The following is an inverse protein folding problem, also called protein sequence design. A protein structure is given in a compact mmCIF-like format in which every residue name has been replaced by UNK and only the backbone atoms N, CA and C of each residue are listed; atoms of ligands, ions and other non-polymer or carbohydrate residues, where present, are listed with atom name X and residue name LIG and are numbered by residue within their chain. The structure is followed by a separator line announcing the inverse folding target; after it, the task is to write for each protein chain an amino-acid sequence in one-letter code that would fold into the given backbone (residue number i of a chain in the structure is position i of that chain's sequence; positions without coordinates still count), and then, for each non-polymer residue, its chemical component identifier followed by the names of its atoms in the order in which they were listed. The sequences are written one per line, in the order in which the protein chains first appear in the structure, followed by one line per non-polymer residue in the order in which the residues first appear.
data_IF_331089008456
#
_entry.id   IF_331089008456
#
_cell.length_a   1.000
_cell.length_b   1.000
_cell.length_c   1.000
_cell.angle_alpha   90.00
_cell.angle_beta   90.00
_cell.angle_gamma   90.00
#
_symmetry.space_group_name_H-M   'P 1'
#
loop_
_entity.id
_entity.type
_entity.pdbx_description
1 polymer ?
#
# COMPACT_ATOMS: atom_id res chain seq x y z
N UNK A 1 -14.40 1.59 -7.71
CA UNK A 1 -13.32 1.20 -6.55
C UNK A 1 -12.17 0.87 -6.85
N UNK A 2 -12.00 0.15 -7.99
CA UNK A 2 -10.83 -0.30 -8.75
C UNK A 2 -10.04 1.09 -9.72
N UNK A 3 -10.67 1.60 -10.88
CA UNK A 3 -10.19 2.07 -11.77
C UNK A 3 -10.62 3.64 -10.94
N UNK A 4 -10.96 4.22 -9.78
CA UNK A 4 -10.54 5.03 -8.91
C UNK A 4 -10.29 5.01 -7.25
N UNK A 5 -9.09 4.06 -7.52
CA UNK A 5 -7.99 4.32 -6.25
C UNK A 5 -6.66 4.88 -6.52
N UNK A 6 -6.87 5.33 -5.19
CA UNK A 6 -5.75 6.52 -4.74
C UNK A 6 -4.55 5.87 -5.50
N UNK A 7 -4.14 4.85 -6.07
CA UNK A 7 -2.93 3.98 -5.93
C UNK A 7 -2.93 4.48 -7.86
N UNK A 8 -3.82 4.25 -8.62
CA UNK A 8 -4.03 4.71 -10.11
C UNK A 8 -3.61 5.99 -10.29
N UNK A 9 -4.55 6.92 -9.36
CA UNK A 9 -4.41 8.12 -9.52
C UNK A 9 -2.57 8.51 -9.27
N UNK A 10 -2.33 8.18 -8.56
CA UNK A 10 -1.15 8.22 -7.77
C UNK A 10 0.14 7.77 -9.09
N UNK A 11 -0.13 6.28 -9.39
CA UNK A 11 1.11 6.43 -10.87
C UNK A 11 0.73 7.38 -11.91
N UNK A 12 -0.39 7.54 -12.05
CA UNK A 12 -0.78 9.01 -12.99
C UNK A 12 -0.02 10.12 -13.07
N UNK A 13 0.12 10.63 -11.86
CA UNK A 13 0.34 11.90 -11.42
C UNK A 13 2.21 11.94 -11.47
N UNK A 14 2.00 10.86 -10.72
CA UNK A 14 4.04 10.60 -10.37
C UNK A 14 4.77 10.56 -11.94
N UNK A 15 3.84 10.07 -12.79
CA UNK A 15 4.40 9.69 -14.18
C UNK A 15 4.51 10.98 -14.92
N UNK A 16 3.69 11.85 -15.04
CA UNK A 16 3.16 13.08 -15.55
C UNK A 16 4.56 14.03 -14.88
N UNK A 17 4.68 14.10 -13.66
CA UNK A 17 5.01 15.05 -13.04
C UNK A 17 7.10 14.56 -13.24
N UNK A 18 7.04 13.46 -13.84
CA UNK A 18 8.26 12.79 -14.13
C UNK A 18 9.05 13.13 -15.51
N UNK A 19 8.31 13.57 -15.98
CA UNK A 19 8.22 13.32 -17.53
C UNK A 19 8.58 12.10 -18.51
N UNK A 20 7.93 11.04 -17.87
CA UNK A 20 8.66 9.45 -18.02
C UNK A 20 8.10 9.08 -19.35
N UNK A 21 8.58 8.45 -20.42
CA UNK A 21 8.86 7.88 -21.47
C UNK A 21 7.68 6.75 -21.87
N UNK A 22 7.33 6.31 -22.75
CA UNK A 22 6.29 5.22 -22.68
C UNK A 22 6.97 4.19 -21.96
N UNK A 23 7.93 3.62 -22.41
CA UNK A 23 8.71 1.99 -21.56
C UNK A 23 9.15 2.56 -20.44
N UNK A 24 9.34 3.32 -19.74
CA UNK A 24 9.50 4.17 -18.69
C UNK A 24 8.60 3.88 -17.52
N UNK A 25 7.08 4.29 -18.48
CA UNK A 25 6.38 4.54 -17.79
C UNK A 25 5.31 3.31 -17.35
N UNK A 26 5.45 2.53 -18.20
CA UNK A 26 5.81 0.68 -18.01
C UNK A 26 6.48 0.06 -16.51
N UNK A 27 7.52 0.18 -16.65
CA UNK A 27 8.40 0.02 -15.97
C UNK A 27 8.01 0.57 -14.57
N UNK A 28 8.00 1.73 -14.35
CA UNK A 28 7.10 2.18 -13.32
C UNK A 28 6.18 1.88 -12.47
N UNK A 29 4.83 1.91 -13.07
CA UNK A 29 3.83 1.35 -13.16
C UNK A 29 3.65 -0.38 -12.67
N UNK A 30 4.83 -1.47 -13.51
CA UNK A 30 4.68 -2.52 -13.00
C UNK A 30 5.35 -2.90 -11.47
N UNK A 31 6.48 -1.78 -11.19
CA UNK A 31 7.34 -1.61 -10.12
C UNK A 31 6.13 -1.35 -8.78
N UNK A 32 5.76 0.33 -9.03
CA UNK A 32 4.70 0.32 -7.74
C UNK A 32 3.58 -0.74 -7.95
N UNK A 33 3.10 -1.16 -8.92
CA UNK A 33 1.68 -2.23 -8.57
C UNK A 33 2.28 -3.38 -7.60
N UNK A 34 4.02 -4.06 -8.19
CA UNK A 34 3.83 -5.07 -7.33
C UNK A 34 4.15 -5.13 -5.87
N UNK A 35 4.45 -3.32 -5.86
CA UNK A 35 4.96 -3.02 -3.68
C UNK A 35 3.84 -2.66 -3.52
N UNK A 36 2.25 -2.16 -4.12
CA UNK A 36 1.22 -2.26 -3.59
C UNK A 36 0.74 -3.79 -3.52
N UNK A 37 0.79 -4.70 -4.15
CA UNK A 37 0.37 -6.45 -4.24
C UNK A 37 0.66 -6.88 -2.96
N UNK A 38 2.16 -6.65 -2.67
CA UNK A 38 3.01 -6.66 -1.45
C UNK A 38 2.14 -6.43 -0.26
N UNK A 39 2.17 -4.91 -0.30
CA UNK A 39 1.80 -4.28 0.95
C UNK A 39 -0.24 -5.06 0.99
N UNK A 40 -0.57 -4.95 0.21
CA UNK A 40 -2.18 -6.07 0.32
C UNK A 40 -2.22 -7.30 1.28
N UNK A 41 -0.86 -7.97 0.83
CA UNK A 41 -0.68 -9.56 0.83
C UNK A 41 -0.44 -9.36 1.89
N UNK A 42 0.24 -8.52 2.84
CA UNK A 42 0.76 -8.35 4.12
C UNK A 42 -0.53 -8.18 5.11
N UNK A 43 -0.99 -6.87 5.24
CA UNK A 43 -2.27 -6.13 5.78
C UNK A 43 -3.34 -7.58 5.47
N UNK A 44 -3.75 -8.42 4.22
CA UNK A 44 -5.05 -9.14 4.59
C UNK A 44 -4.37 -10.38 5.32
N UNK A 45 -2.97 -10.70 5.71
CA UNK A 45 -2.25 -11.83 6.56
C UNK A 45 -2.64 -11.40 7.80
N UNK A 46 -1.93 -10.16 8.04
CA UNK A 46 -2.48 -9.43 9.74
C UNK A 46 -3.90 -9.52 10.16
N UNK A 47 -5.06 -9.02 8.94
CA UNK A 47 -6.58 -8.99 9.28
C UNK A 47 -7.13 -10.40 9.66
N UNK A 48 -6.40 -11.29 8.79
CA UNK A 48 -6.81 -12.47 9.20
C UNK A 48 -6.16 -13.27 10.54
N UNK A 49 -5.19 -13.19 11.32
CA UNK A 49 -4.87 -13.21 12.57
C UNK A 49 -5.47 -12.74 13.57
N UNK A 50 -5.87 -11.25 12.93
CA UNK A 50 -6.46 -10.48 14.07
C UNK A 50 -7.97 -11.03 14.21
N UNK A 51 -8.81 -11.22 13.39
CA UNK A 51 -10.28 -12.20 13.17
C UNK A 51 -10.18 -13.15 14.41
N UNK A 52 -8.55 -13.54 14.33
CA UNK A 52 -8.88 -15.33 15.61
C UNK A 52 -8.47 -14.75 16.60
N UNK A 53 -8.09 -13.19 16.58
CA UNK A 53 -7.71 -12.59 17.91
C UNK A 53 -8.63 -11.98 19.29
N UNK A 54 -8.61 -11.34 20.53
CA UNK A 54 -9.35 -11.29 21.74
C UNK A 54 -8.75 -9.73 20.80
N UNK A 55 -9.97 -9.06 20.42
CA UNK A 55 -9.56 -7.30 20.47
C UNK A 55 -10.84 -7.18 21.23
N UNK A 56 -10.66 -5.94 21.99
CA UNK A 56 -12.08 -5.53 22.26
C UNK A 56 -12.79 -5.01 21.33
N UNK A 57 -14.18 -4.73 21.66
CA UNK A 57 -15.83 -4.69 21.17
C UNK A 57 -15.14 -3.09 20.06
N UNK A 58 -14.60 -2.08 21.22
CA UNK A 58 -14.56 -0.98 20.61
C UNK A 58 -14.05 -0.79 19.50
N UNK A 59 -12.89 -1.61 19.30
CA UNK A 59 -12.00 -1.66 18.31
C UNK A 59 -12.27 -2.70 17.06
N UNK A 60 -12.99 -3.66 16.97
CA UNK A 60 -13.54 -4.51 16.17
C UNK A 60 -14.02 -3.75 14.51
N UNK A 61 -13.43 -4.49 13.52
CA UNK A 61 -13.69 -3.61 12.16
C UNK A 61 -12.64 -2.43 11.61
N UNK A 62 -13.50 -1.87 11.49
CA UNK A 62 -12.55 -0.68 10.29
C UNK A 62 -11.33 0.03 11.67
N UNK A 63 -11.63 0.20 12.53
CA UNK A 63 -10.77 0.47 13.76
C UNK A 63 -9.54 0.29 13.76
N UNK A 64 -9.21 -1.23 13.76
CA UNK A 64 -7.93 -1.75 14.00
C UNK A 64 -7.74 -1.70 12.53
N UNK A 65 -7.80 -1.63 11.64
CA UNK A 65 -7.59 -2.23 10.00
C UNK A 65 -7.01 -0.80 10.08
N UNK A 66 -7.32 0.23 10.08
CA UNK A 66 -6.80 1.54 10.04
C UNK A 66 -5.16 2.01 11.03
N UNK A 67 -5.17 1.31 12.27
CA UNK A 67 -4.11 1.17 13.29
C UNK A 67 -3.03 0.12 12.32
N UNK A 68 -3.73 -0.98 11.98
CA UNK A 68 -2.55 -2.06 11.71
C UNK A 68 -2.09 -1.52 9.57
N UNK A 69 -3.14 -0.59 9.17
CA UNK A 69 -2.37 0.29 8.20
C UNK A 69 -1.76 1.36 8.38
N UNK A 70 -1.34 1.90 9.28
CA UNK A 70 -0.69 3.06 10.02
C UNK A 70 0.58 2.55 10.14
N UNK A 71 0.69 1.48 11.49
CA UNK A 71 2.31 0.28 11.45
C UNK A 71 2.47 -0.29 10.71
N UNK A 72 2.16 -1.00 9.24
CA UNK A 72 2.56 -0.99 8.27
C UNK A 72 2.77 0.20 7.08
N UNK A 73 2.44 1.13 7.26
CA UNK A 73 3.31 2.48 6.55
C UNK A 73 4.52 2.60 7.59
N UNK A 74 4.67 2.75 8.76
CA UNK A 74 5.60 2.90 9.27
C UNK A 74 7.10 1.91 9.07
N UNK A 75 6.58 0.55 9.12
CA UNK A 75 7.46 -0.37 8.61
C UNK A 75 8.16 -0.20 6.97
N UNK A 76 7.27 0.12 6.21
CA UNK A 76 7.43 0.54 4.98
C UNK A 76 8.65 1.84 4.73
N UNK A 77 8.51 2.93 6.06
CA UNK A 77 9.08 3.90 6.02
C UNK A 77 10.48 3.35 5.97
N UNK A 78 10.92 2.48 6.95
CA UNK A 78 12.34 1.61 7.36
C UNK A 78 13.06 1.74 5.94
N UNK A 79 12.44 1.48 5.01
CA UNK A 79 13.17 0.83 3.75
C UNK A 79 13.40 2.82 2.76
N UNK A 80 13.32 4.00 3.27
CA UNK A 80 13.54 5.08 2.68
C UNK A 80 14.79 5.56 3.43
N UNK A 81 15.23 5.44 1.65
CA UNK A 81 17.05 6.10 1.74
C UNK A 81 17.72 4.25 1.53
N UNK A 82 17.52 3.50 1.56
CA UNK A 82 17.63 2.13 0.86
C UNK A 82 18.61 2.23 -0.13
N UNK A 83 18.29 2.97 -1.34
CA UNK A 83 19.00 3.09 -2.74
C UNK A 83 19.50 4.80 -2.40
N UNK A 84 20.15 5.35 -2.97
CA UNK A 84 20.51 6.80 -3.53
C UNK A 84 20.78 6.64 -4.91
#
# INVERSE_FOLDING_TARGET
LIATNCIILGVTFINSMNNYDFIQSIVEAIGISLGYTLAMIMLAGIRERLRNSDVPQFFKGKAIAFMVSGILALAFLGFQGMIK
#
